data_IF_448259551537
#
_entry.id   IF_448259551537
#
_cell.length_a   1.000
_cell.length_b   1.000
_cell.length_c   1.000
_cell.angle_alpha   90.00
_cell.angle_beta   90.00
_cell.angle_gamma   90.00
#
_symmetry.space_group_name_H-M   'P 1'
#
loop_
_entity.id
_entity.type
_entity.pdbx_description
1 polymer ?
#
# COMPACT_ATOMS: atom_id res chain seq x y z
N UNK A 1 7.99 36.10 -68.81
CA UNK A 1 7.86 35.90 -67.67
C UNK A 1 6.71 35.55 -66.98
N UNK A 2 6.88 33.91 -67.04
CA UNK A 2 5.87 32.31 -66.68
C UNK A 2 6.86 31.55 -65.69
N UNK A 3 7.85 31.94 -64.99
CA UNK A 3 8.47 30.81 -64.66
C UNK A 3 8.75 31.07 -62.95
N UNK A 4 8.21 31.96 -62.53
CA UNK A 4 8.16 32.49 -60.97
C UNK A 4 6.98 32.33 -59.98
N UNK A 5 5.89 31.71 -60.98
CA UNK A 5 4.44 31.56 -60.49
C UNK A 5 4.85 30.41 -60.16
N UNK A 6 5.29 29.19 -60.39
CA UNK A 6 4.82 27.55 -60.47
C UNK A 6 5.91 27.25 -58.69
N UNK A 7 6.62 28.30 -58.20
CA UNK A 7 7.63 27.80 -56.98
C UNK A 7 6.60 27.93 -55.71
N UNK A 8 5.46 28.32 -55.63
CA UNK A 8 4.81 29.02 -54.29
C UNK A 8 3.62 27.68 -54.56
N UNK A 9 3.39 26.89 -55.40
CA UNK A 9 2.38 26.32 -54.92
C UNK A 9 2.89 24.81 -54.23
N UNK A 10 4.16 24.47 -53.97
CA UNK A 10 4.46 23.63 -53.57
C UNK A 10 4.91 23.51 -52.37
N UNK A 11 4.54 24.83 -51.29
CA UNK A 11 4.73 24.95 -49.74
C UNK A 11 3.72 24.85 -48.99
N UNK A 12 2.06 24.25 -49.87
CA UNK A 12 0.71 25.13 -49.13
C UNK A 12 0.15 23.83 -48.86
N UNK A 13 0.90 22.80 -49.18
CA UNK A 13 0.27 21.24 -48.95
C UNK A 13 1.08 20.28 -48.04
N UNK A 14 1.57 20.74 -46.84
CA UNK A 14 2.05 20.36 -46.00
C UNK A 14 1.52 20.62 -44.42
N UNK A 15 0.42 20.54 -44.31
CA UNK A 15 -0.01 20.84 -43.03
C UNK A 15 0.12 19.36 -42.15
N UNK A 16 1.46 19.34 -41.78
CA UNK A 16 0.99 17.97 -40.99
C UNK A 16 2.89 17.66 -40.16
N UNK A 17 3.22 18.92 -39.46
CA UNK A 17 4.23 18.93 -38.86
C UNK A 17 3.77 19.80 -37.63
N UNK A 18 3.04 18.91 -36.59
CA UNK A 18 2.89 19.51 -35.06
C UNK A 18 4.17 18.20 -34.37
N UNK A 19 5.17 19.04 -34.39
CA UNK A 19 6.49 19.10 -33.20
C UNK A 19 6.03 19.62 -32.08
N UNK A 20 5.37 19.05 -31.04
CA UNK A 20 5.03 19.35 -30.02
C UNK A 20 6.30 18.69 -28.99
N UNK A 21 7.56 20.06 -28.50
CA UNK A 21 7.98 20.32 -27.65
C UNK A 21 7.22 20.36 -26.32
N UNK A 22 7.47 19.85 -25.63
CA UNK A 22 6.85 19.85 -24.04
C UNK A 22 7.91 20.32 -23.59
N UNK A 23 7.88 21.33 -22.95
CA UNK A 23 9.39 22.33 -22.07
C UNK A 23 8.34 22.24 -20.86
N UNK A 24 6.84 21.70 -20.63
CA UNK A 24 6.70 21.65 -18.60
C UNK A 24 7.62 21.64 -17.48
N UNK A 25 8.77 20.45 -18.38
CA UNK A 25 9.71 20.28 -17.14
C UNK A 25 10.74 21.06 -16.53
N UNK A 26 10.98 21.87 -17.51
CA UNK A 26 12.32 23.12 -17.51
C UNK A 26 11.98 24.09 -16.86
N UNK A 27 10.99 24.72 -16.14
CA UNK A 27 10.42 25.98 -15.85
C UNK A 27 10.11 26.12 -14.55
N UNK A 28 9.59 25.22 -13.75
CA UNK A 28 9.68 24.90 -12.55
C UNK A 28 10.82 24.46 -11.73
N UNK A 29 10.93 25.41 -11.12
CA UNK A 29 12.03 25.35 -10.21
C UNK A 29 12.25 24.24 -8.95
N UNK A 30 11.70 22.98 -9.07
CA UNK A 30 11.39 22.48 -7.71
C UNK A 30 12.22 21.02 -7.65
N UNK A 31 13.40 20.99 -7.34
CA UNK A 31 14.28 19.79 -7.37
C UNK A 31 13.33 18.13 -6.96
N UNK A 32 12.31 18.06 -6.62
CA UNK A 32 11.45 17.04 -6.47
C UNK A 32 10.67 16.36 -6.99
N UNK A 33 10.67 17.16 -8.19
CA UNK A 33 9.10 15.87 -9.00
C UNK A 33 9.44 15.79 -10.63
N UNK A 34 9.96 13.68 -10.23
CA UNK A 34 10.47 13.53 -11.48
C UNK A 34 10.38 12.16 -11.51
N UNK A 35 9.35 10.97 -10.97
CA UNK A 35 9.45 9.88 -10.98
C UNK A 35 8.73 9.80 -12.24
N UNK A 36 9.43 9.44 -13.20
CA UNK A 36 8.69 9.25 -14.86
C UNK A 36 7.22 8.17 -14.48
N UNK A 37 5.78 8.83 -14.51
CA UNK A 37 5.07 7.70 -14.60
C UNK A 37 5.29 7.36 -16.48
N UNK A 38 5.27 5.71 -16.32
CA UNK A 38 5.33 5.16 -17.34
C UNK A 38 4.37 5.72 -18.65
N UNK A 39 4.73 6.42 -19.77
CA UNK A 39 4.06 6.71 -20.74
C UNK A 39 5.04 5.92 -21.91
N UNK A 40 4.54 4.54 -22.08
CA UNK A 40 5.32 3.69 -23.59
C UNK A 40 4.30 3.46 -24.36
N UNK A 41 4.00 4.29 -25.09
CA UNK A 41 4.11 3.46 -26.73
C UNK A 41 4.89 4.31 -27.41
N UNK A 42 5.98 3.49 -28.43
CA UNK A 42 6.92 3.61 -29.42
C UNK A 42 8.12 2.96 -29.08
N UNK A 43 8.60 3.29 -30.00
CA UNK A 43 9.97 1.95 -30.36
C UNK A 43 11.26 1.94 -29.28
N UNK A 44 11.15 0.81 -28.62
CA UNK A 44 13.01 1.01 -28.40
C UNK A 44 12.82 1.49 -27.10
N UNK A 45 12.73 1.39 -26.20
CA UNK A 45 12.98 2.25 -24.77
C UNK A 45 13.61 1.88 -23.96
N UNK A 46 14.95 2.68 -23.73
CA UNK A 46 15.85 2.24 -22.58
C UNK A 46 15.03 2.08 -21.15
N UNK A 47 14.90 0.86 -20.64
CA UNK A 47 14.69 0.70 -19.22
C UNK A 47 15.32 1.04 -18.21
N UNK A 48 15.26 1.94 -17.64
CA UNK A 48 16.52 2.85 -16.43
C UNK A 48 15.60 2.45 -15.54
N UNK A 49 14.51 2.31 -15.25
CA UNK A 49 13.94 1.88 -13.99
C UNK A 49 12.94 0.84 -13.85
N UNK A 50 12.91 -0.21 -15.11
CA UNK A 50 11.55 -0.96 -14.84
C UNK A 50 11.72 -2.71 -15.33
N UNK A 51 11.40 -2.57 -16.10
CA UNK A 51 10.46 -4.22 -16.18
C UNK A 51 11.33 -5.22 -16.50
N UNK A 52 12.53 -4.89 -17.26
CA UNK A 52 13.64 -5.61 -17.71
C UNK A 52 14.41 -5.82 -15.92
N UNK A 53 14.55 -7.19 -15.43
CA UNK A 53 15.87 -7.68 -14.34
C UNK A 53 16.80 -8.74 -15.18
N UNK A 54 16.43 -9.42 -16.20
CA UNK A 54 17.31 -10.16 -17.20
C UNK A 54 17.30 -10.00 -18.66
N UNK A 55 18.10 -10.89 -19.27
CA UNK A 55 18.10 -10.84 -21.12
C UNK A 55 16.87 -11.59 -21.33
N UNK A 56 16.10 -11.37 -22.21
CA UNK A 56 14.87 -12.36 -22.65
C UNK A 56 13.66 -11.82 -22.76
N UNK A 57 12.28 -12.17 -22.66
CA UNK A 57 11.19 -11.74 -22.25
C UNK A 57 10.51 -11.38 -21.10
N UNK A 58 10.16 -10.10 -21.06
CA UNK A 58 9.30 -10.12 -19.89
C UNK A 58 8.44 -9.37 -19.68
N UNK A 59 7.35 -9.00 -18.68
CA UNK A 59 5.76 -8.65 -18.93
C UNK A 59 5.54 -7.36 -18.80
N UNK A 60 5.14 -6.31 -19.83
CA UNK A 60 4.56 -5.07 -19.38
C UNK A 60 3.40 -4.90 -18.26
N UNK A 61 2.41 -5.82 -19.22
CA UNK A 61 1.00 -6.54 -18.89
C UNK A 61 0.92 -7.35 -19.07
N UNK A 62 -0.65 -8.06 -18.62
CA UNK A 62 -1.05 -9.41 -18.37
C UNK A 62 -1.00 -10.01 -19.98
N UNK A 63 -1.11 -8.68 -21.10
CA UNK A 63 -1.56 -9.01 -22.22
C UNK A 63 -0.47 -8.55 -23.30
N UNK A 64 0.68 -7.77 -22.91
CA UNK A 64 1.87 -7.41 -23.70
C UNK A 64 2.83 -7.78 -22.80
N UNK A 65 3.93 -8.61 -23.97
CA UNK A 65 4.85 -9.29 -23.33
C UNK A 65 6.33 -8.14 -23.99
N UNK A 66 7.27 -7.72 -23.69
CA UNK A 66 8.20 -7.21 -24.26
C UNK A 66 9.91 -7.93 -23.76
N UNK A 67 10.82 -8.09 -25.37
CA UNK A 67 12.03 -8.61 -24.99
C UNK A 67 12.86 -7.62 -24.12
N UNK A 68 13.81 -7.79 -23.33
CA UNK A 68 14.96 -6.81 -22.81
C UNK A 68 16.19 -7.80 -23.18
N UNK A 69 16.83 -6.51 -24.07
CA UNK A 69 18.24 -7.20 -24.74
C UNK A 69 18.86 -6.07 -23.72
N UNK A 70 20.49 -6.45 -23.66
CA UNK A 70 21.28 -6.36 -22.06
C UNK A 70 22.11 -5.15 -23.07
N UNK A 71 22.21 -3.50 -23.08
CA UNK A 71 22.87 -3.03 -23.12
C UNK A 71 24.07 -2.42 -22.17
N UNK A 72 25.20 -1.64 -22.07
CA UNK A 72 25.94 -1.73 -21.68
C UNK A 72 25.67 -0.13 -20.58
N UNK A 73 24.75 0.29 -20.76
CA UNK A 73 23.87 0.72 -19.75
C UNK A 73 22.75 0.53 -19.63
N UNK A 74 21.93 -0.16 -18.94
CA UNK A 74 20.80 -0.72 -18.59
C UNK A 74 20.22 -1.84 -19.78
N UNK A 75 19.10 -1.69 -19.58
CA UNK A 75 18.37 -3.13 -21.20
C UNK A 75 17.49 -2.04 -22.18
N UNK A 76 17.25 -2.62 -23.53
CA UNK A 76 16.75 -2.19 -24.15
C UNK A 76 15.25 -2.96 -24.29
N UNK A 77 14.26 -2.17 -23.86
CA UNK A 77 13.01 -3.05 -23.77
C UNK A 77 11.98 -2.38 -25.39
N UNK A 78 12.28 -4.13 -25.97
CA UNK A 78 11.59 -4.15 -27.41
C UNK A 78 10.40 -4.73 -27.00
N UNK A 79 9.11 -4.11 -27.43
CA UNK A 79 7.56 -4.27 -27.54
C UNK A 79 7.57 -5.75 -28.86
N UNK A 80 7.09 -6.65 -27.49
CA UNK A 80 6.68 -7.65 -28.55
C UNK A 80 5.03 -7.31 -28.96
N UNK A 81 4.79 -8.15 -29.83
CA UNK A 81 3.02 -8.49 -30.58
C UNK A 81 2.76 -8.85 -29.10
N UNK A 82 0.96 -8.52 -28.92
CA UNK A 82 0.45 -8.33 -27.93
C UNK A 82 0.11 -9.81 -27.86
N UNK A 83 -0.50 -10.60 -26.58
CA UNK A 83 -0.17 -12.25 -26.39
C UNK A 83 -1.37 -12.85 -27.38
N UNK A 84 -1.57 -13.72 -28.11
CA UNK A 84 -2.80 -14.13 -29.15
C UNK A 84 -3.79 -14.71 -28.29
N UNK A 85 -5.19 -14.43 -28.64
CA UNK A 85 -6.13 -15.67 -27.71
C UNK A 85 -6.26 -15.37 -26.06
N UNK A 86 -6.64 -15.90 -25.66
CA UNK A 86 -6.92 -16.42 -24.46
C UNK A 86 -5.19 -16.01 -23.25
N UNK A 87 -4.27 -16.47 -24.09
CA UNK A 87 -2.92 -16.10 -23.56
C UNK A 87 -2.53 -15.44 -22.77
N UNK A 88 -2.26 -15.40 -21.50
CA UNK A 88 -1.63 -14.30 -20.59
C UNK A 88 -0.10 -14.51 -20.51
N UNK A 89 0.71 -12.96 -20.56
CA UNK A 89 2.47 -12.91 -20.09
C UNK A 89 2.84 -14.08 -19.25
N UNK A 90 3.40 -14.97 -19.27
CA UNK A 90 4.18 -15.36 -18.32
C UNK A 90 5.71 -15.72 -18.26
N UNK A 91 5.82 -14.49 -17.48
CA UNK A 91 7.60 -14.17 -17.78
C UNK A 91 8.59 -15.49 -16.87
N UNK A 92 8.41 -15.60 -16.35
CA UNK A 92 8.95 -17.28 -15.41
C UNK A 92 9.28 -18.24 -16.73
N UNK A 93 7.84 -18.54 -17.85
CA UNK A 93 8.30 -19.30 -18.87
C UNK A 93 8.82 -18.93 -20.17
N UNK A 94 8.90 -17.37 -19.73
CA UNK A 94 9.63 -16.52 -20.87
C UNK A 94 8.49 -16.43 -22.23
N UNK A 95 7.47 -16.87 -22.12
CA UNK A 95 6.56 -16.73 -23.08
C UNK A 95 5.02 -16.44 -22.68
N UNK A 96 4.05 -15.97 -23.64
CA UNK A 96 2.92 -15.95 -23.69
C UNK A 96 2.54 -17.30 -23.06
N UNK A 97 1.46 -17.87 -22.50
CA UNK A 97 1.13 -18.90 -21.70
C UNK A 97 -0.31 -18.72 -21.10
N UNK A 98 -0.75 -20.05 -22.29
CA UNK A 98 -2.69 -20.34 -21.31
C UNK A 98 -1.98 -19.90 -19.68
N UNK A 99 -1.20 -20.86 -18.96
CA UNK A 99 -0.73 -20.70 -17.59
C UNK A 99 -0.92 -19.25 -17.23
N UNK A 100 -1.93 -18.66 -16.67
CA UNK A 100 -2.08 -17.44 -15.77
C UNK A 100 -1.16 -16.98 -14.87
N UNK A 101 -0.25 -16.45 -14.75
CA UNK A 101 0.38 -16.14 -12.94
C UNK A 101 -0.76 -15.12 -12.43
N UNK A 102 -0.69 -15.24 -11.42
CA UNK A 102 -1.41 -15.17 -10.05
C UNK A 102 -2.27 -13.57 -9.81
N UNK A 103 -1.22 -12.32 -10.90
CA UNK A 103 -2.10 -11.52 -10.61
C UNK A 103 -2.44 -11.17 -11.94
N UNK A 104 -2.22 -12.14 -13.56
CA UNK A 104 -2.87 -11.87 -14.04
C UNK A 104 -4.38 -12.96 -14.32
N UNK A 105 -4.84 -14.03 -13.89
CA UNK A 105 -6.01 -14.77 -13.29
C UNK A 105 -6.66 -13.63 -13.41
N UNK A 106 -8.07 -14.57 -13.91
CA UNK A 106 -9.27 -13.80 -14.06
C UNK A 106 -10.00 -14.03 -12.66
N UNK A 107 -9.74 -14.95 -11.82
CA UNK A 107 -10.34 -14.58 -10.13
C UNK A 107 -9.62 -13.26 -9.69
N UNK A 108 -8.45 -12.79 -9.73
CA UNK A 108 -7.53 -11.83 -9.48
C UNK A 108 -8.23 -10.74 -9.99
N UNK A 109 -8.31 -10.27 -11.04
CA UNK A 109 -8.77 -9.16 -11.69
C UNK A 109 -10.60 -8.56 -11.59
N UNK A 110 -11.52 -9.93 -11.05
CA UNK A 110 -12.86 -9.58 -10.21
C UNK A 110 -12.69 -9.47 -8.48
N UNK A 111 -11.69 -9.92 -8.25
CA UNK A 111 -11.26 -9.58 -6.75
C UNK A 111 -11.84 -8.26 -6.32
N UNK A 112 -11.94 -7.93 -5.36
CA UNK A 112 -13.08 -6.74 -4.52
C UNK A 112 -12.92 -7.34 -2.90
N UNK A 113 -12.02 -6.52 -2.51
CA UNK A 113 -11.83 -6.42 -1.10
C UNK A 113 -12.27 -5.67 -0.09
N UNK A 114 -13.77 -6.07 0.59
CA UNK A 114 -14.34 -5.23 1.89
C UNK A 114 -13.99 -4.44 2.64
N UNK A 115 -13.64 -3.60 2.88
CA UNK A 115 -13.07 -3.01 4.62
C UNK A 115 -13.96 -3.11 5.35
N UNK A 116 -13.75 -4.48 6.06
CA UNK A 116 -14.64 -4.64 7.16
C UNK A 116 -13.64 -3.80 8.53
N UNK A 117 -12.22 -3.86 8.52
CA UNK A 117 -11.40 -3.56 9.72
C UNK A 117 -10.69 -2.34 9.16
N UNK A 118 -10.11 -0.86 9.41
CA UNK A 118 -9.24 -0.49 9.34
C UNK A 118 -8.14 -1.07 9.60
N UNK A 119 -6.84 -0.90 8.20
CA UNK A 119 -5.44 -1.16 8.35
C UNK A 119 -5.10 -1.00 7.02
N UNK A 120 -4.06 -1.81 6.46
CA UNK A 120 -3.49 -2.31 5.42
C UNK A 120 -3.39 -3.74 5.30
N UNK A 121 -4.35 -4.29 4.25
CA UNK A 121 -4.53 -5.51 4.38
C UNK A 121 -3.44 -6.15 2.18
N UNK A 122 -3.16 -7.27 2.58
CA UNK A 122 -2.54 -7.85 1.22
C UNK A 122 -3.88 -7.85 0.25
N UNK A 123 -3.82 -8.06 -1.07
CA UNK A 123 -4.60 -8.34 -2.22
C UNK A 123 -4.68 -10.11 -1.78
N UNK A 124 -5.67 -11.29 -1.74
CA UNK A 124 -5.76 -12.15 -1.56
C UNK A 124 -5.19 -13.20 -3.32
N UNK A 125 -5.24 -12.61 -3.90
CA UNK A 125 -4.58 -12.92 -5.36
C UNK A 125 -3.56 -12.91 -5.97
N UNK A 126 -3.14 -11.26 -5.96
CA UNK A 126 -2.34 -10.44 -6.57
C UNK A 126 -1.28 -10.34 -5.22
N UNK A 127 0.08 -10.73 -5.34
CA UNK A 127 0.82 -10.38 -4.22
C UNK A 127 1.37 -8.94 -4.23
N UNK A 128 1.55 -8.18 -5.68
CA UNK A 128 1.80 -6.92 -5.63
C UNK A 128 1.19 -5.82 -5.05
N UNK A 129 -0.64 -6.52 -4.97
CA UNK A 129 -1.24 -5.43 -4.45
C UNK A 129 -1.59 -5.61 -3.14
N UNK A 130 -2.01 -4.00 -2.80
CA UNK A 130 -2.85 -4.12 -1.36
C UNK A 130 -3.79 -3.43 -0.72
N UNK A 131 -4.47 -3.28 -0.08
CA UNK A 131 -5.70 -2.58 0.06
C UNK A 131 -5.34 -1.63 1.64
N UNK A 132 -5.76 -0.36 1.61
CA UNK A 132 -5.87 0.65 2.15
C UNK A 132 -6.96 0.57 3.08
N UNK A 133 -7.79 0.60 4.25
CA UNK A 133 -8.61 0.57 4.24
C UNK A 133 -8.73 1.69 5.55
N UNK A 134 -9.21 3.18 5.63
CA UNK A 134 -8.92 3.88 6.21
C UNK A 134 -10.36 4.17 6.82
N UNK A 135 -10.38 5.01 8.25
CA UNK A 135 -11.73 5.30 8.42
C UNK A 135 -12.72 6.41 7.76
N UNK A 136 -13.59 5.87 7.47
CA UNK A 136 -14.45 7.07 6.75
C UNK A 136 -14.62 8.37 6.67
N UNK A 137 -14.40 9.30 6.17
CA UNK A 137 -14.21 10.46 5.88
C UNK A 137 -15.32 10.94 6.62
N UNK A 138 -15.68 11.39 7.48
CA UNK A 138 -17.26 12.55 8.37
C UNK A 138 -17.25 11.94 9.78
N UNK A 139 -18.56 11.82 10.34
CA UNK A 139 -18.93 10.99 11.44
C UNK A 139 -18.70 9.93 11.12
N UNK A 140 -18.47 9.03 12.22
CA UNK A 140 -17.99 7.77 12.01
C UNK A 140 -19.37 6.75 12.47
N UNK A 141 -20.52 6.62 11.65
CA UNK A 141 -21.82 6.15 12.05
C UNK A 141 -21.85 4.96 11.16
N UNK A 142 -20.66 3.94 11.94
CA UNK A 142 -21.26 2.61 11.28
C UNK A 142 -20.92 2.44 9.71
N UNK A 143 -20.66 3.44 9.08
CA UNK A 143 -20.22 3.09 7.90
C UNK A 143 -19.04 2.14 7.33
N UNK A 144 -19.17 1.33 6.20
CA UNK A 144 -17.66 0.58 6.03
C UNK A 144 -16.43 1.89 5.53
N UNK A 145 -15.70 1.18 5.69
CA UNK A 145 -14.31 2.08 5.96
C UNK A 145 -13.68 2.16 4.45
N UNK A 146 -13.58 3.91 4.02
CA UNK A 146 -12.65 3.85 2.63
C UNK A 146 -12.26 3.13 2.27
N UNK A 147 -11.98 2.67 1.22
CA UNK A 147 -10.71 1.21 0.02
C UNK A 147 -10.29 1.89 -0.62
N UNK A 148 -8.80 1.96 -0.71
CA UNK A 148 -8.07 2.49 -1.83
C UNK A 148 -7.22 1.19 -1.72
N UNK A 149 -6.59 1.09 -3.48
CA UNK A 149 -6.20 -0.36 -3.68
C UNK A 149 -4.76 0.76 -3.81
N UNK A 150 -3.68 0.14 -3.45
CA UNK A 150 -1.98 0.11 -3.78
C UNK A 150 -1.19 -0.95 -4.67
N UNK A 151 -0.16 -0.44 -5.42
CA UNK A 151 0.56 -1.61 -6.12
C UNK A 151 2.36 -1.30 -5.48
N UNK A 152 2.70 -2.51 -5.22
CA UNK A 152 4.35 -1.87 -5.02
C UNK A 152 5.30 -2.10 -6.32
N UNK A 153 6.27 -1.53 -6.04
CA UNK A 153 6.58 -0.98 -7.53
C UNK A 153 7.27 -2.02 -7.66
N UNK A 154 7.75 -1.67 -9.12
CA UNK A 154 8.02 -3.19 -9.89
C UNK A 154 8.98 -4.37 -9.28
N UNK A 155 8.49 -5.30 -9.64
CA UNK A 155 9.50 -6.15 -8.53
C UNK A 155 9.99 -6.70 -7.30
N UNK A 156 8.88 -5.80 -6.53
CA UNK A 156 8.74 -6.59 -5.50
C UNK A 156 7.09 -6.19 -5.33
N UNK A 157 6.72 -7.62 -3.97
CA UNK A 157 5.25 -7.96 -3.63
C UNK A 157 5.83 -7.40 -2.24
N UNK A 158 3.87 -7.44 -1.91
CA UNK A 158 3.63 -7.00 -0.46
C UNK A 158 3.94 -8.00 0.45
N UNK A 159 4.72 -7.02 1.32
CA UNK A 159 5.17 -8.28 2.60
C UNK A 159 4.25 -7.72 3.99
N UNK A 160 3.10 -9.16 4.22
CA UNK A 160 1.89 -8.61 5.33
C UNK A 160 2.57 -8.43 6.81
N UNK A 161 3.79 -9.14 6.99
CA UNK A 161 4.45 -8.71 8.04
C UNK A 161 5.24 -7.84 8.62
N UNK A 162 5.81 -7.22 7.65
CA UNK A 162 6.70 -5.70 7.83
C UNK A 162 5.38 -4.31 6.90
N UNK A 163 4.70 -4.99 6.37
CA UNK A 163 3.84 -3.95 5.91
C UNK A 163 4.30 -2.99 4.71
N UNK A 164 5.48 -3.72 4.26
CA UNK A 164 6.28 -2.88 3.05
C UNK A 164 6.39 -4.11 1.72
N UNK A 165 6.73 -2.81 0.71
CA UNK A 165 6.85 -4.15 -0.45
C UNK A 165 8.70 -4.29 -0.64
N UNK A 166 8.27 -5.77 0.08
CA UNK A 166 9.79 -6.23 0.48
C UNK A 166 10.33 -7.50 0.00
N UNK A 167 9.26 -8.31 -0.55
CA UNK A 167 9.28 -10.20 -1.03
C UNK A 167 9.69 -9.03 -2.87
N UNK A 168 11.14 -9.70 -3.11
CA UNK A 168 11.80 -9.93 -3.89
C UNK A 168 11.05 -10.80 -5.11
N UNK A 169 10.27 -10.44 -6.44
CA UNK A 169 9.52 -11.01 -7.12
C UNK A 169 10.67 -11.86 -8.20
N UNK A 170 10.47 -12.73 -8.54
CA UNK A 170 11.29 -13.23 -9.61
C UNK A 170 11.03 -12.92 -11.26
N UNK A 171 11.54 -12.77 -11.78
CA UNK A 171 11.08 -11.87 -13.16
C UNK A 171 9.89 -10.78 -13.33
N UNK A 172 9.78 -10.29 -11.88
CA UNK A 172 9.22 -9.12 -11.54
C UNK A 172 7.46 -9.81 -11.44
N UNK A 173 7.35 -10.75 -11.45
CA UNK A 173 5.83 -11.53 -11.38
C UNK A 173 5.62 -12.63 -9.88
N UNK A 174 4.40 -12.38 -9.62
CA UNK A 174 4.35 -13.57 -8.25
C UNK A 174 4.66 -15.15 -8.82
N UNK A 175 4.96 -15.81 -8.00
CA UNK A 175 5.16 -17.44 -8.11
C UNK A 175 3.66 -18.36 -7.42
N UNK A 176 3.44 -17.49 -6.73
CA UNK A 176 2.09 -18.42 -5.79
C UNK A 176 0.79 -17.17 -5.30
N UNK A 177 -0.11 -17.47 -5.36
CA UNK A 177 -1.33 -16.33 -4.69
C UNK A 177 -1.21 -16.37 -3.31
N UNK A 178 -1.31 -15.22 -2.61
CA UNK A 178 -0.68 -15.06 -1.09
C UNK A 178 -1.74 -15.45 -0.24
N UNK A 179 -2.81 -16.12 -0.88
CA UNK A 179 -4.26 -17.01 -0.42
C UNK A 179 -4.23 -18.36 -1.25
N UNK A 180 -4.39 -19.79 -0.57
CA UNK A 180 -4.70 -20.62 -1.30
C UNK A 180 -6.22 -20.85 -1.71
N UNK A 181 -6.48 -21.36 -2.82
CA UNK A 181 -7.67 -21.52 -3.27
C UNK A 181 -9.34 -22.27 -2.19
N UNK A 182 -10.06 -21.02 -2.32
CA UNK A 182 -11.37 -21.49 -1.28
C UNK A 182 -12.09 -22.64 -1.04
N UNK A 183 -12.13 -23.67 -0.43
CA UNK A 183 -12.56 -25.33 -0.73
C UNK A 183 -14.21 -24.88 0.03
N UNK A 184 -14.13 -24.55 0.94
CA UNK A 184 -15.31 -24.52 2.09
C UNK A 184 -15.84 -23.02 2.17
N UNK A 185 -17.08 -22.60 2.63
CA UNK A 185 -17.68 -21.52 3.32
C UNK A 185 -16.97 -21.97 4.73
N UNK A 186 -16.52 -20.36 5.29
CA UNK A 186 -16.04 -20.60 6.53
C UNK A 186 -14.94 -21.15 6.90
N UNK A 187 -14.23 -21.45 5.77
CA UNK A 187 -12.94 -22.30 6.13
C UNK A 187 -12.31 -20.82 6.18
N UNK A 188 -11.04 -21.02 7.35
CA UNK A 188 -10.60 -20.02 8.12
C UNK A 188 -8.49 -20.58 7.97
N UNK A 189 -7.46 -20.13 7.91
CA UNK A 189 -6.31 -20.29 8.00
C UNK A 189 -5.40 -18.96 8.83
N UNK A 190 -4.49 -18.91 8.96
CA UNK A 190 -3.41 -17.78 8.87
C UNK A 190 -2.57 -18.07 7.80
N UNK A 191 -2.42 -16.51 7.08
CA UNK A 191 -1.71 -16.61 6.25
C UNK A 191 -0.56 -17.10 6.38
N UNK A 192 0.29 -17.84 5.17
CA UNK A 192 1.80 -17.71 5.27
C UNK A 192 2.61 -16.93 5.80
N UNK A 193 2.49 -15.64 4.88
CA UNK A 193 3.55 -14.61 4.56
C UNK A 193 2.92 -13.95 6.44
N UNK A 194 2.08 -13.97 7.26
CA UNK A 194 2.11 -13.21 8.47
C UNK A 194 1.22 -14.12 9.63
N UNK A 195 1.55 -14.11 10.33
CA UNK A 195 1.06 -14.78 11.49
C UNK A 195 -0.14 -14.09 12.25
N UNK A 196 -0.15 -12.76 12.02
CA UNK A 196 -1.30 -12.12 12.56
C UNK A 196 -2.62 -11.52 11.14
N UNK A 197 -2.22 -12.08 10.19
CA UNK A 197 -3.14 -11.86 9.11
C UNK A 197 -3.42 -13.25 9.03
N UNK A 198 -5.23 -13.23 8.86
CA UNK A 198 -5.43 -14.55 8.72
C UNK A 198 -6.59 -14.55 7.80
N UNK A 199 -7.34 -15.21 6.40
CA UNK A 199 -8.55 -15.66 5.65
C UNK A 199 -9.68 -16.20 6.07
N UNK A 200 -10.67 -15.85 5.70
CA UNK A 200 -12.27 -16.38 6.16
C UNK A 200 -12.38 -16.75 4.71
N UNK A 201 -12.95 -17.89 4.13
CA UNK A 201 -13.60 -17.95 2.84
C UNK A 201 -15.13 -17.54 2.98
N UNK A 202 -15.42 -16.33 2.21
CA UNK A 202 -16.89 -16.07 2.25
C UNK A 202 -17.86 -16.29 1.16
N UNK A 203 -18.94 -16.74 0.93
CA UNK A 203 -19.95 -17.20 -0.31
C UNK A 203 -20.49 -15.31 -0.70
N UNK A 204 -19.74 -14.87 -1.94
CA UNK A 204 -20.15 -13.43 -2.32
C UNK A 204 -20.62 -13.97 -3.82
N UNK A 205 -22.28 -13.88 -4.11
CA UNK A 205 -23.25 -13.89 -5.17
C UNK A 205 -22.47 -15.54 -5.77
N UNK A 206 -22.47 -16.71 -5.08
CA UNK A 206 -22.31 -17.54 -5.38
C UNK A 206 -21.03 -18.59 -4.95
N UNK A 207 -20.24 -17.38 -5.64
CA UNK A 207 -18.67 -17.10 -5.72
C UNK A 207 -17.58 -17.48 -4.44
N UNK A 208 -17.13 -18.64 -3.78
CA UNK A 208 -16.15 -18.69 -2.98
C UNK A 208 -15.12 -17.48 -3.15
N UNK A 209 -14.69 -16.75 -1.95
CA UNK A 209 -14.17 -15.56 -1.84
C UNK A 209 -13.07 -15.70 -0.68
N UNK A 210 -11.61 -15.90 -1.22
CA UNK A 210 -11.22 -15.11 0.69
C UNK A 210 -11.25 -13.86 0.73
N UNK A 211 -11.80 -13.71 1.94
CA UNK A 211 -11.96 -12.26 2.80
C UNK A 211 -10.63 -12.32 3.68
N UNK A 212 -9.44 -11.44 3.81
CA UNK A 212 -8.80 -11.39 4.94
C UNK A 212 -8.57 -10.44 5.97
N UNK A 213 -8.64 -10.97 6.96
CA UNK A 213 -8.75 -10.19 8.16
C UNK A 213 -7.02 -9.93 9.19
N UNK A 214 -7.14 -8.66 10.06
CA UNK A 214 -6.07 -8.67 11.05
C UNK A 214 -6.54 -8.97 12.43
N UNK A 215 -5.95 -9.67 13.20
CA UNK A 215 -5.85 -9.54 14.63
C UNK A 215 -5.22 -8.09 15.25
N UNK A 216 -6.31 -8.34 16.46
CA UNK A 216 -5.55 -7.16 17.20
C UNK A 216 -3.99 -6.98 17.28
N UNK A 217 -3.38 -5.69 17.72
CA UNK A 217 -1.99 -5.40 17.68
C UNK A 217 -1.14 -6.43 19.03
N UNK A 218 -0.48 -7.61 18.81
CA UNK A 218 0.28 -7.87 19.58
C UNK A 218 -0.22 -9.26 19.43
N UNK A 219 -1.80 -9.59 18.87
CA UNK A 219 -1.87 -11.16 19.12
C UNK A 219 -1.49 -11.31 17.52
N UNK A 220 -1.65 -13.55 17.40
CA UNK A 220 -1.54 -13.76 15.89
C UNK A 220 -3.00 -14.74 16.29
N UNK A 221 -3.05 -15.12 14.69
CA UNK A 221 -4.03 -16.12 14.42
C UNK A 221 -3.44 -17.46 14.41
N UNK A 222 -4.05 -18.55 15.53
CA UNK A 222 -3.78 -19.88 16.36
C UNK A 222 -5.33 -20.65 16.36
N UNK A 223 -5.23 -21.69 16.22
CA UNK A 223 -6.58 -22.47 16.36
C UNK A 223 -7.80 -22.24 15.93
N UNK A 224 -7.79 -21.39 14.96
CA UNK A 224 -9.37 -20.52 14.27
C UNK A 224 -9.44 -19.19 15.46
N UNK A 225 -8.61 -18.71 16.00
CA UNK A 225 -8.81 -17.81 17.16
C UNK A 225 -7.57 -16.84 17.35
N UNK A 226 -7.66 -15.43 17.38
CA UNK A 226 -6.52 -14.44 17.84
C UNK A 226 -6.59 -14.62 19.06
N UNK A 227 -4.94 -14.52 19.28
CA UNK A 227 -4.61 -14.94 20.71
C UNK A 227 -3.21 -14.07 21.04
N UNK A 228 -2.85 -13.36 22.28
CA UNK A 228 -2.11 -12.78 22.33
C UNK A 228 -0.24 -13.74 22.20
N UNK A 229 0.75 -13.17 21.69
CA UNK A 229 1.93 -13.64 21.93
C UNK A 229 2.63 -13.98 23.37
N UNK A 230 1.98 -15.24 23.69
CA UNK A 230 2.89 -15.74 25.14
C UNK A 230 3.90 -16.08 24.75
N UNK A 231 5.31 -15.11 25.54
CA UNK A 231 6.55 -15.72 25.31
C UNK A 231 6.90 -16.66 26.58
N UNK A 232 6.58 -17.85 25.91
CA UNK A 232 6.96 -19.04 26.98
C UNK A 232 8.55 -19.10 27.71
N UNK A 233 7.96 -19.00 28.83
CA UNK A 233 8.86 -17.99 30.01
C UNK A 233 9.84 -19.71 30.60
N UNK A 234 10.11 -20.52 29.55
CA UNK A 234 9.99 -21.82 30.01
C UNK A 234 12.14 -22.14 29.24
N UNK A 235 12.28 -21.35 28.52
CA UNK A 235 13.46 -21.06 27.59
C UNK A 235 14.20 -20.28 28.62
N UNK A 236 14.64 -21.32 29.89
CA UNK A 236 15.79 -20.73 30.72
C UNK A 236 17.06 -19.91 29.83
N UNK A 237 17.34 -18.63 30.03
CA UNK A 237 18.78 -18.29 29.08
C UNK A 237 19.78 -18.16 30.01
N UNK A 238 19.99 -19.73 30.03
CA UNK A 238 21.36 -19.94 31.01
C UNK A 238 22.79 -19.20 30.64
N UNK A 239 22.34 -17.75 30.93
CA UNK A 239 23.49 -16.96 31.13
C UNK A 239 24.92 -17.13 32.22
N UNK A 240 25.62 -18.12 31.88
CA UNK A 240 26.85 -17.79 32.65
C UNK A 240 27.50 -16.76 32.46
N UNK A 241 27.48 -15.94 33.60
CA UNK A 241 27.83 -14.94 34.30
C UNK A 241 29.17 -15.44 34.75
N UNK A 242 30.15 -15.22 34.07
CA UNK A 242 31.86 -15.05 34.72
C UNK A 242 31.76 -13.82 35.38
N UNK A 243 31.75 -14.16 36.74
CA UNK A 243 31.84 -13.41 37.58
C UNK A 243 33.52 -12.59 37.68
N UNK A 244 34.21 -11.39 37.07
CA UNK A 244 34.99 -10.44 37.41
C UNK A 244 35.05 -9.96 38.67
N UNK A 245 35.62 -11.00 39.73
CA UNK A 245 35.68 -9.87 40.95
C UNK A 245 36.07 -8.87 40.67
N UNK A 246 35.72 -7.65 41.60
CA UNK A 246 36.37 -6.33 42.11
C UNK A 246 35.53 -6.39 43.29
N UNK A 247 36.26 -6.51 44.50
CA UNK A 247 35.95 -5.91 45.84
C UNK A 247 35.37 -4.47 46.36
N UNK A 248 34.57 -4.08 46.92
CA UNK A 248 34.87 -3.13 47.97
C UNK A 248 33.77 -3.48 49.28
N UNK A 249 34.19 -3.67 50.44
CA UNK A 249 33.37 -3.50 51.80
C UNK A 249 31.90 -3.33 52.33
N UNK A 250 31.24 -3.44 52.93
CA UNK A 250 30.23 -3.03 53.67
C UNK A 250 29.12 -2.62 53.62
N UNK A 251 28.03 -2.99 54.15
CA UNK A 251 27.52 -3.18 55.56
C UNK A 251 26.04 -4.12 55.59
N UNK A 252 26.24 -4.96 56.20
CA UNK A 252 24.98 -5.47 57.04
C UNK A 252 23.71 -4.99 56.69
N UNK A 253 22.81 -5.73 56.36
CA UNK A 253 21.93 -6.57 57.70
C UNK A 253 21.03 -7.69 56.89
N UNK A 254 19.89 -8.95 57.64
CA UNK A 254 19.46 -9.89 56.43
C UNK A 254 18.16 -9.75 57.34
N UNK A 255 17.16 -10.94 56.80
CA UNK A 255 16.05 -10.63 56.49
C UNK A 255 14.80 -10.58 56.72
N UNK A 256 13.94 -10.39 56.43
CA UNK A 256 12.40 -11.30 56.88
C UNK A 256 10.83 -11.09 55.40
N UNK A 257 10.92 -12.74 55.39
CA UNK A 257 10.16 -12.75 54.72
C UNK A 257 8.40 -12.25 54.91
N UNK A 258 7.98 -11.91 53.64
CA UNK A 258 6.25 -11.96 53.92
C UNK A 258 6.02 -11.87 52.50
N UNK A 259 5.11 -13.12 51.53
CA UNK A 259 4.10 -12.89 50.80
C UNK A 259 3.10 -12.55 51.78
N UNK A 260 2.38 -11.46 50.73
CA UNK A 260 0.83 -10.98 50.84
C UNK A 260 0.67 -10.41 49.21
N UNK A 261 -0.39 -11.58 49.02
CA UNK A 261 -1.27 -11.50 48.13
C UNK A 261 -2.08 -9.93 48.06
N UNK A 262 -2.42 -9.03 47.74
CA UNK A 262 -3.61 -8.02 47.77
C UNK A 262 -4.05 -7.68 45.79
N UNK A 263 -4.83 -7.84 45.12
CA UNK A 263 -4.97 -7.20 43.74
C UNK A 263 -5.56 -5.91 44.98
N UNK A 264 -5.07 -4.81 44.70
CA UNK A 264 -5.86 -3.21 44.92
C UNK A 264 -5.20 -2.26 44.73
N UNK A 265 -4.69 -1.74 43.43
CA UNK A 265 -3.96 -0.70 42.90
C UNK A 265 -4.17 -0.58 41.49
N UNK A 266 -5.32 -0.23 41.31
CA UNK A 266 -5.85 0.45 39.99
C UNK A 266 -6.02 1.81 40.31
N UNK A 267 -5.89 2.85 39.84
CA UNK A 267 -5.81 4.20 40.26
C UNK A 267 -4.57 4.53 40.83
N UNK A 268 -3.31 4.62 40.61
CA UNK A 268 -2.67 5.61 40.57
C UNK A 268 -2.59 7.33 39.72
N UNK A 269 -2.90 8.16 41.01
CA UNK A 269 -2.97 9.60 40.82
C UNK A 269 -1.70 9.73 40.83
N UNK A 270 -0.71 9.77 40.08
CA UNK A 270 0.49 10.44 40.22
C UNK A 270 0.59 11.38 39.03
N UNK A 271 1.11 12.51 39.18
CA UNK A 271 1.17 13.60 38.55
C UNK A 271 2.40 12.85 37.10
N UNK A 272 2.28 13.47 35.95
CA UNK A 272 3.34 13.18 35.09
C UNK A 272 4.60 13.83 35.71
N UNK A 273 5.69 13.56 35.68
CA UNK A 273 7.15 14.45 35.91
C UNK A 273 7.53 15.25 34.76
N UNK A 274 7.08 16.10 34.27
CA UNK A 274 7.86 17.03 33.16
C UNK A 274 9.51 17.16 33.16
N UNK A 275 10.58 15.93 32.14
CA UNK A 275 11.48 16.54 32.22
C UNK A 275 11.70 17.71 31.07
N UNK A 276 12.68 18.50 31.62
CA UNK A 276 13.50 19.40 30.72
C UNK A 276 13.34 19.09 29.57
N UNK A 277 12.83 19.52 28.38
CA UNK A 277 13.70 19.53 26.89
C UNK A 277 14.77 19.69 26.79
N UNK A 278 15.88 19.18 26.26
CA UNK A 278 17.13 19.23 25.91
C UNK A 278 17.63 19.94 25.07
N UNK A 279 18.00 21.51 24.88
CA UNK A 279 17.80 22.18 23.89
C UNK A 279 18.94 21.72 22.63
N UNK A 280 19.07 21.26 21.91
CA UNK A 280 20.13 21.30 21.01
C UNK A 280 19.06 20.94 19.47
N UNK A 281 18.91 21.65 18.48
CA UNK A 281 18.29 22.11 17.45
C UNK A 281 16.90 22.59 17.67
N UNK A 282 16.81 23.72 17.85
CA UNK A 282 15.42 24.32 17.48
C UNK A 282 15.65 26.09 16.71
N UNK A 283 16.11 26.03 15.46
CA UNK A 283 16.50 27.23 14.89
C UNK A 283 15.51 28.04 14.99
N UNK A 284 14.85 28.74 15.25
CA UNK A 284 14.14 29.82 15.18
C UNK A 284 13.05 29.83 14.04
N UNK A 285 11.76 29.69 14.68
CA UNK A 285 10.52 29.92 14.06
C UNK A 285 10.28 31.55 14.83
N UNK A 286 9.99 32.47 14.75
CA UNK A 286 9.56 33.52 15.19
C UNK A 286 7.86 33.43 15.10
N UNK A 287 7.07 33.53 15.92
CA UNK A 287 5.74 33.24 15.53
C UNK A 287 4.77 34.64 16.02
N UNK A 288 5.92 35.80 16.20
CA UNK A 288 4.78 36.95 16.88
C UNK A 288 4.63 37.92 16.00
N UNK A 289 4.30 37.22 14.81
CA UNK A 289 3.86 38.51 13.34
C UNK A 289 2.39 37.43 12.83
N UNK A 290 1.44 36.21 13.61
CA UNK A 290 0.85 36.07 13.25
C UNK A 290 -0.39 36.46 14.37
N UNK A 291 -1.66 37.89 14.13
CA UNK A 291 -2.47 38.31 14.14
C UNK A 291 -3.59 37.64 13.81
N UNK A 292 -4.29 36.65 14.20
CA UNK A 292 -5.60 35.98 13.84
C UNK A 292 -6.84 37.13 13.41
N UNK A 293 -6.64 37.84 12.50
CA UNK A 293 -8.55 38.46 11.99
C UNK A 293 -9.73 37.64 12.40
N UNK A 294 -10.41 37.81 13.40
CA UNK A 294 -11.49 36.89 13.33
C UNK A 294 -12.83 37.85 13.02
N UNK A 295 -12.75 37.84 11.31
CA UNK A 295 -14.25 38.88 10.86
C UNK A 295 -15.39 37.73 10.81
N UNK A 296 -16.30 37.65 11.78
CA UNK A 296 -17.53 37.16 12.10
C UNK A 296 -18.22 38.71 11.92
N UNK A 297 -19.03 38.98 11.21
CA UNK A 297 -20.00 39.70 10.64
C UNK A 297 -21.24 39.56 11.31
N UNK A 298 -21.73 40.41 12.89
CA UNK A 298 -22.94 40.39 13.18
C UNK A 298 -24.45 40.77 12.41
N UNK A 299 -25.55 40.05 12.79
CA UNK A 299 -26.74 40.27 12.30
C UNK A 299 -27.19 41.77 12.73
N UNK A 300 -27.92 41.49 11.25
CA UNK A 300 -29.99 42.05 11.26
C UNK A 300 -30.34 42.63 9.65
N UNK A 301 -30.93 41.03 9.29
CA UNK A 301 -32.54 41.95 8.53
C UNK A 301 -33.32 40.54 8.15
N UNK A 302 -34.44 40.28 9.08
CA UNK A 302 -35.62 39.88 9.23
C UNK A 302 -36.43 38.92 7.73
N UNK A 303 -37.33 38.16 8.29
CA UNK A 303 -37.90 37.90 9.42
C UNK A 303 -38.28 36.06 9.23
N UNK A 304 -38.34 35.13 10.61
CA UNK A 304 -39.59 34.23 10.55
C UNK A 304 -40.85 34.58 10.35
N UNK A 305 -41.55 33.29 9.20
CA UNK A 305 -42.84 33.50 9.02
C UNK A 305 -43.20 31.61 8.61
N UNK A 306 -43.64 31.06 9.37
CA UNK A 306 -44.66 29.86 9.68
C UNK A 306 -44.20 28.16 9.11
N UNK A 307 -44.11 27.64 9.95
CA UNK A 307 -44.88 26.12 10.05
C UNK A 307 -46.17 26.46 9.00
N UNK A 308 -46.48 25.15 8.85
CA UNK A 308 -47.48 24.23 8.69
C UNK A 308 -48.09 24.54 6.85
N UNK A 309 -47.47 23.20 6.35
CA UNK A 309 -49.26 22.19 5.99
C UNK A 309 -48.91 21.16 5.10
N UNK A 310 -49.15 20.14 6.04
CA UNK A 310 -49.96 18.97 5.38
C UNK A 310 -49.88 18.69 3.67
N UNK A 311 -49.67 17.14 3.49
CA UNK A 311 -49.75 16.51 2.39
C UNK A 311 -50.35 16.39 1.88
N UNK A 312 -50.28 16.19 0.49
CA UNK A 312 -51.46 14.98 -0.51
C UNK A 312 -50.68 14.59 -2.04
N UNK A 313 -49.90 13.81 -1.53
CA UNK A 313 -50.82 12.59 -3.07
C UNK A 313 -50.96 13.62 -3.97
N UNK A 314 -50.90 13.00 -5.08
CA UNK A 314 -51.65 12.29 -5.91
C UNK A 314 -50.21 12.09 -7.40
N UNK A 315 -50.69 10.89 -8.26
CA UNK A 315 -50.17 10.75 -9.34
C UNK A 315 -50.55 11.50 -10.46
N UNK A 316 -49.31 11.73 -11.79
CA UNK A 316 -49.41 11.35 -12.78
C UNK A 316 -48.08 11.52 -13.66
#
# INVERSE_FOLDING_TARGET
MWFKILLICIFCFTRSLTTSFDLGGVISGNRMAGVPLGRSLGHGEVDVEGICTGPGMACQNCTHAVTCIPLPIGWLKVPLQQCPGDQTCNAHLGQCSTTAVPECDVASQKYDHTCEQVGIFPDAYDCRKFHLCSPPKGLPDGAPADHTVALCPRHYGYNPQTAQCSILLPNGQCTHRPVPDCQRVGHSAVLEASSNHYFVCLSKRGVLTPQIFICPHGWHFANSFCRPFMIDSTTTYRYTTTEMETTTESTTEHPTTTTISRMDQFFSTDKPVTYAADTFLADKFDLSNYETFDETPSANDFPNSFEDNYGREIWE
#
